data_IF_623975395570
#
_entry.id   IF_623975395570
#
_cell.length_a   1.000
_cell.length_b   1.000
_cell.length_c   1.000
_cell.angle_alpha   90.00
_cell.angle_beta   90.00
_cell.angle_gamma   90.00
#
_symmetry.space_group_name_H-M   'P 1'
#
loop_
_entity.id
_entity.type
_entity.pdbx_description
1 polymer ?
#
# COMPACT_ATOMS: atom_id res chain seq x y z
N UNK A 1 -5.18 -43.44 -1.48
CA UNK A 1 -5.07 -41.66 -1.55
C UNK A 1 -4.23 -41.50 -2.89
N UNK A 2 -4.56 -40.55 -3.90
CA UNK A 2 -4.32 -40.95 -5.48
C UNK A 2 -3.22 -40.04 -5.38
N UNK A 3 -2.79 -40.38 -6.53
CA UNK A 3 -1.20 -40.00 -7.01
C UNK A 3 -1.71 -38.32 -7.58
N UNK A 4 -2.43 -38.08 -7.88
CA UNK A 4 -2.76 -36.75 -8.34
C UNK A 4 -2.63 -35.51 -7.46
N UNK A 5 -2.66 -35.95 -5.75
CA UNK A 5 -2.48 -34.99 -4.92
C UNK A 5 -0.95 -34.87 -4.46
N UNK A 6 -0.30 -35.72 -4.62
CA UNK A 6 1.32 -35.62 -4.23
C UNK A 6 2.28 -34.83 -5.40
N UNK A 7 1.85 -34.89 -6.34
CA UNK A 7 2.31 -33.93 -7.55
C UNK A 7 2.06 -32.95 -7.55
N UNK A 8 0.81 -32.12 -7.03
CA UNK A 8 0.34 -30.98 -6.77
C UNK A 8 0.85 -30.38 -5.41
N UNK A 9 1.78 -30.85 -4.50
CA UNK A 9 2.42 -30.67 -3.01
C UNK A 9 3.40 -30.47 -3.44
N UNK A 10 4.00 -31.21 -4.40
CA UNK A 10 5.19 -30.48 -4.64
C UNK A 10 5.53 -29.52 -5.95
N UNK A 11 4.72 -29.23 -6.78
CA UNK A 11 4.76 -28.12 -7.84
C UNK A 11 4.69 -26.83 -6.10
N UNK A 12 3.96 -26.65 -5.60
CA UNK A 12 3.73 -25.97 -4.58
C UNK A 12 4.56 -25.60 -3.90
N UNK A 13 5.87 -26.63 -3.39
CA UNK A 13 6.87 -26.62 -2.59
C UNK A 13 8.23 -25.99 -3.78
N UNK A 14 7.69 -26.55 -5.17
CA UNK A 14 9.05 -25.93 -5.76
C UNK A 14 8.68 -24.75 -6.14
N UNK A 15 7.35 -24.22 -6.49
CA UNK A 15 7.21 -22.30 -6.75
C UNK A 15 7.61 -21.64 -4.96
N UNK A 16 7.48 -21.93 -3.97
CA UNK A 16 7.95 -21.10 -3.05
C UNK A 16 9.50 -21.37 -2.91
N UNK A 17 9.80 -22.06 -3.30
CA UNK A 17 11.79 -22.18 -3.23
C UNK A 17 12.02 -21.09 -3.98
N UNK A 18 11.28 -21.59 -5.74
CA UNK A 18 11.89 -20.56 -6.68
C UNK A 18 11.81 -19.07 -5.89
N UNK A 19 10.34 -18.64 -5.60
CA UNK A 19 9.95 -17.49 -5.27
C UNK A 19 11.08 -17.05 -4.30
N UNK A 20 11.43 -18.00 -2.62
CA UNK A 20 12.75 -17.65 -2.21
C UNK A 20 13.64 -16.88 -2.56
N UNK A 21 14.49 -18.18 -3.71
CA UNK A 21 15.46 -17.75 -3.86
C UNK A 21 15.66 -16.39 -4.58
N UNK A 22 14.22 -16.31 -5.42
CA UNK A 22 14.23 -15.32 -6.44
C UNK A 22 14.65 -13.85 -5.31
N UNK A 23 14.19 -14.09 -4.13
CA UNK A 23 13.84 -12.92 -3.28
C UNK A 23 15.52 -12.57 -2.94
N UNK A 24 15.97 -13.84 -2.40
CA UNK A 24 16.84 -13.82 -1.51
C UNK A 24 18.54 -12.83 -2.72
N UNK A 25 18.32 -13.34 -4.34
CA UNK A 25 19.06 -12.94 -4.98
C UNK A 25 19.02 -11.07 -5.41
N UNK A 26 17.99 -10.79 -5.26
CA UNK A 26 17.83 -8.93 -5.26
C UNK A 26 18.41 -9.12 -3.91
N UNK A 27 17.98 -9.59 -2.70
CA UNK A 27 18.83 -8.80 -1.34
C UNK A 27 20.30 -8.67 -1.74
N UNK A 28 21.26 -9.92 -2.46
CA UNK A 28 22.38 -9.98 -2.84
C UNK A 28 22.59 -8.90 -3.73
N UNK A 29 21.88 -9.02 -4.39
CA UNK A 29 22.71 -7.91 -5.52
C UNK A 29 22.67 -6.29 -4.77
N UNK A 30 21.54 -5.99 -4.02
CA UNK A 30 21.24 -4.46 -3.44
C UNK A 30 22.41 -4.17 -2.46
N UNK A 31 23.07 -5.49 -1.81
CA UNK A 31 24.07 -5.73 -0.77
C UNK A 31 25.33 -5.21 -1.17
N UNK A 32 25.80 -5.66 -2.84
CA UNK A 32 27.10 -5.98 -3.34
C UNK A 32 26.83 -4.40 -3.77
N UNK A 33 26.13 -3.91 -4.65
CA UNK A 33 25.73 -2.06 -5.23
C UNK A 33 26.18 -1.32 -4.18
N UNK A 34 25.26 -1.73 -2.54
CA UNK A 34 25.17 -0.83 -1.43
C UNK A 34 26.96 -0.62 -0.86
N UNK A 35 27.87 -2.02 -0.91
CA UNK A 35 28.78 -2.11 -0.39
C UNK A 35 29.64 -1.47 -1.72
N UNK A 36 29.61 -1.21 -2.60
CA UNK A 36 30.56 -1.12 -4.12
C UNK A 36 30.21 0.46 -3.58
N UNK A 37 29.47 1.07 -3.25
CA UNK A 37 29.57 2.78 -3.02
C UNK A 37 29.76 2.78 -1.82
N UNK A 38 29.77 2.51 -0.79
CA UNK A 38 30.33 2.40 0.82
C UNK A 38 31.87 2.64 1.11
N UNK A 39 32.35 1.76 -0.39
CA UNK A 39 33.93 1.62 -0.09
C UNK A 39 34.79 3.18 -0.07
N UNK A 40 34.00 3.98 -0.10
CA UNK A 40 34.68 5.33 -0.48
C UNK A 40 34.21 6.16 0.39
N UNK A 41 34.76 6.62 1.56
CA UNK A 41 34.73 7.25 2.63
C UNK A 41 35.84 8.42 2.84
N UNK A 42 35.12 9.76 2.37
CA UNK A 42 36.63 10.77 2.23
C UNK A 42 35.70 11.42 3.86
N UNK A 43 37.09 11.69 4.76
CA UNK A 43 36.63 12.95 6.33
C UNK A 43 36.62 13.49 5.82
N UNK A 44 35.38 14.58 6.56
CA UNK A 44 35.36 15.69 6.39
C UNK A 44 34.86 16.71 7.66
N UNK A 45 34.82 17.79 7.46
CA UNK A 45 34.39 18.70 8.61
C UNK A 45 32.85 19.30 8.14
N UNK A 46 32.13 18.98 9.29
CA UNK A 46 31.16 20.27 9.02
C UNK A 46 31.52 22.08 9.11
N UNK A 47 31.24 22.73 7.92
CA UNK A 47 31.92 24.21 8.12
C UNK A 47 30.41 24.83 8.58
N UNK A 48 29.01 24.45 8.33
CA UNK A 48 28.20 24.89 8.61
C UNK A 48 26.64 24.30 9.32
N UNK A 49 26.47 24.39 10.28
CA UNK A 49 25.19 23.69 11.12
C UNK A 49 24.09 24.46 11.15
N UNK A 50 24.02 25.68 10.87
CA UNK A 50 23.29 26.31 10.87
C UNK A 50 21.83 27.03 9.62
N UNK A 51 22.47 26.92 8.45
CA UNK A 51 22.13 26.85 6.43
C UNK A 51 22.08 24.82 6.53
N UNK A 52 21.06 24.52 5.80
CA UNK A 52 21.04 23.34 5.34
C UNK A 52 19.87 23.94 4.11
N UNK A 53 20.68 22.41 2.95
CA UNK A 53 19.73 22.55 1.54
C UNK A 53 18.56 21.77 1.62
N UNK A 54 17.65 22.40 1.46
CA UNK A 54 16.10 21.98 1.29
C UNK A 54 15.89 21.76 -0.44
N UNK A 55 15.21 20.72 -0.71
CA UNK A 55 14.52 20.33 -1.86
C UNK A 55 13.11 20.87 -1.91
N UNK A 56 12.70 21.67 -3.13
CA UNK A 56 11.82 22.46 -2.75
C UNK A 56 10.81 22.09 -4.50
N UNK A 57 11.45 20.68 -4.81
CA UNK A 57 10.61 20.40 -5.86
C UNK A 57 11.42 20.54 -7.43
N UNK A 58 11.23 19.71 -8.44
CA UNK A 58 11.68 20.11 -10.22
C UNK A 58 13.03 20.50 -9.89
N UNK A 59 13.86 19.49 -9.02
CA UNK A 59 14.89 19.31 -9.01
C UNK A 59 16.34 20.50 -8.75
N UNK A 60 15.15 21.25 -8.07
CA UNK A 60 15.74 22.81 -7.38
C UNK A 60 16.20 22.54 -6.02
N UNK A 61 17.17 22.99 -5.38
CA UNK A 61 17.87 23.07 -3.73
C UNK A 61 17.93 24.62 -3.45
N UNK A 62 17.44 25.04 -2.58
CA UNK A 62 17.46 26.34 -1.95
C UNK A 62 18.06 26.15 -0.77
N UNK A 63 19.40 26.63 0.15
CA UNK A 63 19.62 26.94 1.27
C UNK A 63 19.04 27.73 1.98
N UNK A 64 18.86 26.82 3.14
CA UNK A 64 18.21 27.96 4.25
C UNK A 64 18.36 27.97 5.62
N UNK A 65 18.51 28.88 6.76
CA UNK A 65 18.55 28.52 7.82
C UNK A 65 17.78 27.61 8.32
N UNK A 66 17.95 26.96 9.69
CA UNK A 66 17.47 25.89 10.49
C UNK A 66 16.19 25.67 10.52
N UNK A 67 15.39 27.41 10.96
CA UNK A 67 14.67 27.58 11.86
C UNK A 67 13.50 28.02 10.52
N UNK A 68 13.92 28.36 9.45
CA UNK A 68 13.03 28.76 8.72
C UNK A 68 12.81 27.49 7.61
N UNK A 69 13.51 26.58 7.78
CA UNK A 69 13.50 25.27 7.19
C UNK A 69 12.75 24.08 8.43
N UNK A 70 12.38 24.37 9.23
CA UNK A 70 11.36 24.10 10.39
C UNK A 70 10.09 24.51 10.17
N UNK A 71 9.92 25.78 9.59
CA UNK A 71 8.59 26.51 9.05
C UNK A 71 8.32 26.02 8.07
N UNK A 72 9.15 26.08 6.61
CA UNK A 72 8.87 25.59 5.65
C UNK A 72 8.22 23.50 5.69
N UNK A 73 8.71 23.29 5.95
CA UNK A 73 8.48 21.34 6.30
C UNK A 73 6.76 21.33 7.29
N UNK A 74 6.60 22.65 8.38
CA UNK A 74 5.39 22.84 9.25
C UNK A 74 4.76 23.02 7.97
N UNK A 75 4.70 24.06 7.26
CA UNK A 75 3.93 24.55 6.21
C UNK A 75 3.50 23.37 5.36
N UNK A 76 4.42 22.69 4.87
CA UNK A 76 3.91 21.42 4.08
C UNK A 76 3.22 20.37 4.44
N UNK A 77 3.34 20.44 6.36
CA UNK A 77 2.25 19.13 6.72
C UNK A 77 1.31 20.22 7.15
N UNK A 78 0.88 21.37 7.22
CA UNK A 78 0.03 21.48 7.19
C UNK A 78 -1.25 21.43 6.01
N UNK A 79 -0.26 21.92 4.94
CA UNK A 79 -0.96 21.79 3.44
C UNK A 79 -1.35 20.48 3.31
N UNK A 80 -0.49 19.35 3.73
CA UNK A 80 -0.79 17.99 3.07
C UNK A 80 -2.07 17.36 4.07
N UNK A 81 -2.08 17.68 5.38
CA UNK A 81 -3.18 17.81 6.38
C UNK A 81 -4.58 18.57 5.45
N UNK A 82 -4.35 19.64 5.19
CA UNK A 82 -5.51 20.14 5.09
C UNK A 82 -6.18 20.11 3.29
N UNK A 83 -5.01 19.01 2.79
CA UNK A 83 -5.42 17.98 1.54
C UNK A 83 -6.49 16.86 2.09
N UNK A 84 -5.98 15.87 2.80
CA UNK A 84 -6.33 15.03 3.41
C UNK A 84 -7.73 15.46 4.06
N UNK A 85 -8.17 16.40 5.03
CA UNK A 85 -9.14 16.84 5.74
C UNK A 85 -10.54 17.08 4.66
N UNK A 86 -9.60 17.26 3.56
CA UNK A 86 -10.68 17.73 1.66
C UNK A 86 -11.39 16.52 1.21
N UNK A 87 -10.74 15.47 1.26
CA UNK A 87 -10.81 14.11 0.89
C UNK A 87 -11.63 13.14 1.41
N UNK A 88 -11.65 13.33 3.30
CA UNK A 88 -11.93 12.60 3.95
C UNK A 88 -13.47 13.17 3.33
N UNK A 89 -14.13 13.38 3.38
CA UNK A 89 -16.12 13.50 3.40
C UNK A 89 -16.42 12.48 2.31
N UNK A 90 -15.67 12.98 0.98
CA UNK A 90 -15.91 12.40 0.21
C UNK A 90 -15.92 10.94 0.00
N UNK A 91 -14.04 10.48 0.70
CA UNK A 91 -14.45 8.83 1.06
C UNK A 91 -15.23 8.70 2.17
N UNK A 92 -15.56 8.77 2.90
CA UNK A 92 -16.84 8.72 4.21
C UNK A 92 -18.41 8.36 2.93
N UNK A 93 -19.10 9.57 2.39
CA UNK A 93 -19.53 9.55 1.34
C UNK A 93 -19.52 8.06 0.53
N UNK A 94 -19.03 7.89 -0.38
CA UNK A 94 -18.50 6.20 -1.12
C UNK A 94 -18.61 5.25 -0.34
N UNK A 95 -18.19 5.41 1.21
CA UNK A 95 -17.68 4.60 1.74
C UNK A 95 -19.74 3.81 2.19
N UNK A 96 -20.39 5.03 2.70
CA UNK A 96 -21.66 4.77 3.13
C UNK A 96 -22.53 4.54 1.58
N UNK A 97 -22.33 4.93 0.66
CA UNK A 97 -22.98 4.56 -0.39
C UNK A 97 -22.60 3.75 -0.96
N UNK A 98 -21.76 2.70 -0.45
CA UNK A 98 -21.15 1.38 -1.19
C UNK A 98 -21.94 0.37 0.14
N UNK A 99 -22.47 0.44 1.29
CA UNK A 99 -22.76 0.21 2.30
C UNK A 99 -23.87 -0.14 2.16
N UNK A 100 -24.65 1.27 1.74
CA UNK A 100 -26.14 1.01 1.70
C UNK A 100 -26.49 -0.11 0.42
N UNK A 101 -25.80 0.04 -1.10
CA UNK A 101 -25.86 -0.66 -2.18
C UNK A 101 -25.71 -2.62 -1.35
N UNK A 102 -24.76 -2.59 -0.34
CA UNK A 102 -24.62 -4.06 0.10
C UNK A 102 -25.94 -4.32 0.66
N UNK A 103 -26.62 -3.53 1.72
CA UNK A 103 -27.65 -3.71 2.08
C UNK A 103 -28.69 -4.05 1.57
N UNK A 104 -29.12 -3.31 0.49
CA UNK A 104 -30.04 -3.53 -0.50
C UNK A 104 -30.06 -4.94 -1.05
N UNK A 105 -28.31 -5.25 -1.79
CA UNK A 105 -28.04 -6.42 -2.02
C UNK A 105 -28.68 -7.63 -1.62
N UNK A 106 -28.40 -7.57 -0.25
CA UNK A 106 -28.52 -8.29 0.98
C UNK A 106 -30.28 -8.90 1.08
N UNK A 107 -31.34 -7.99 1.13
CA UNK A 107 -32.41 -7.32 1.37
C UNK A 107 -33.03 -8.34 -0.03
N UNK A 108 -32.10 -7.87 -1.25
CA UNK A 108 -33.05 -8.67 -2.73
C UNK A 108 -33.20 -10.40 -2.50
N UNK A 109 -31.38 -11.17 -2.12
CA UNK A 109 -31.13 -11.74 -2.16
C UNK A 109 -31.87 -12.88 -0.96
N UNK A 110 -32.43 -12.13 0.46
CA UNK A 110 -33.42 -12.61 1.15
C UNK A 110 -34.34 -12.92 0.81
N UNK A 111 -35.14 -11.79 -0.06
CA UNK A 111 -36.42 -11.89 -1.05
C UNK A 111 -36.47 -12.90 -1.91
N UNK A 112 -35.23 -13.25 -2.61
CA UNK A 112 -35.60 -14.11 -3.68
C UNK A 112 -35.60 -15.48 -2.84
N UNK A 113 -34.63 -16.10 -1.60
CA UNK A 113 -34.66 -17.20 -1.52
C UNK A 113 -35.85 -17.35 -0.82
N UNK A 114 -36.92 -16.34 -0.26
CA UNK A 114 -38.07 -16.64 0.43
C UNK A 114 -39.15 -16.74 -0.63
N UNK A 115 -38.89 -16.17 -1.75
CA UNK A 115 -39.99 -16.76 -2.90
C UNK A 115 -39.71 -17.79 -3.67
N UNK A 116 -38.66 -18.19 -3.58
CA UNK A 116 -38.60 -19.50 -4.39
C UNK A 116 -39.13 -21.20 -3.29
N UNK A 117 -39.48 -20.61 -1.77
CA UNK A 117 -39.37 -21.64 -0.94
C UNK A 117 -41.06 -21.65 -0.97
N UNK A 118 -41.83 -20.59 -1.63
CA UNK A 118 -43.16 -20.65 -1.86
C UNK A 118 -43.45 -21.08 -2.87
N UNK A 119 -43.08 -21.54 -3.74
CA UNK A 119 -43.35 -22.10 -5.31
C UNK A 119 -43.22 -23.64 -5.67
N UNK A 120 -42.67 -24.03 -4.13
CA UNK A 120 -42.31 -25.74 -4.33
C UNK A 120 -43.25 -26.41 -3.67
N UNK A 121 -44.54 -24.98 -3.13
CA UNK A 121 -45.24 -26.39 -2.21
C UNK A 121 -47.05 -26.18 -2.38
N UNK A 122 -47.31 -25.92 -3.67
CA UNK A 122 -48.80 -25.96 -4.99
C UNK A 122 -49.08 -26.57 -5.98
N UNK A 123 -48.51 -28.06 -6.04
CA UNK A 123 -48.25 -28.44 -7.34
C UNK A 123 -48.81 -30.16 -6.69
N UNK A 124 -49.60 -30.14 -5.50
CA UNK A 124 -50.30 -31.56 -5.35
C UNK A 124 -51.62 -31.33 -4.53
N UNK A 125 -52.65 -31.10 -5.26
CA UNK A 125 -53.98 -31.12 -5.14
C UNK A 125 -55.35 -31.09 -5.84
#
# INVERSE_FOLDING_TARGET
MNENTAANVSGISLKFLTSSIGQLKVVQMKYIEAKDSLSMYVPGTLNDVENVLVDVGTGYYVEKNVDGTKEFFKRKIEFLTKQIEKVQPALQEKHGMKQAVIEVMNIKIQKLQSQQASQLGTTEA
#
